data_IF_496901404573
#
_entry.id   IF_496901404573
#
_cell.length_a   1.000
_cell.length_b   1.000
_cell.length_c   1.000
_cell.angle_alpha   90.00
_cell.angle_beta   90.00
_cell.angle_gamma   90.00
#
_symmetry.space_group_name_H-M   'P 1'
#
loop_
_entity.id
_entity.type
_entity.pdbx_description
1 polymer ?
#
# COMPACT_ATOMS: atom_id res chain seq x y z
N UNK A 1 -25.92 -2.06 -13.20
CA UNK A 1 -25.31 -2.30 -13.01
C UNK A 1 -24.51 -1.95 -11.57
N UNK A 2 -23.65 -2.62 -11.56
CA UNK A 2 -23.51 -2.60 -10.38
C UNK A 2 -21.79 -1.91 -9.56
N UNK A 3 -21.63 -1.54 -8.61
CA UNK A 3 -20.72 -0.93 -7.76
C UNK A 3 -19.84 -2.03 -7.97
N UNK A 4 -20.02 -3.06 -7.85
CA UNK A 4 -19.40 -4.16 -7.50
C UNK A 4 -18.68 -4.75 -8.90
N UNK A 5 -18.63 -4.01 -9.73
CA UNK A 5 -17.63 -4.55 -10.58
C UNK A 5 -16.38 -3.22 -10.78
N UNK A 6 -16.95 -2.52 -10.29
CA UNK A 6 -15.64 -1.23 -9.97
C UNK A 6 -14.37 -1.63 -8.31
N UNK A 7 -13.30 -1.96 -9.15
CA UNK A 7 -12.67 -2.39 -7.91
C UNK A 7 -12.41 -1.61 -6.90
N UNK A 8 -12.62 -0.23 -6.95
CA UNK A 8 -12.58 0.13 -5.32
C UNK A 8 -14.40 0.05 -4.83
N UNK A 9 -15.05 -0.05 -5.47
CA UNK A 9 -16.35 -0.21 -4.86
C UNK A 9 -16.36 -1.66 -4.12
N UNK A 10 -15.40 -2.78 -4.74
CA UNK A 10 -15.06 -3.81 -3.90
C UNK A 10 -14.79 -3.69 -2.75
N UNK A 11 -14.08 -2.97 -2.50
CA UNK A 11 -13.34 -2.63 -1.06
C UNK A 11 -13.88 -1.46 -0.32
N UNK A 12 -15.17 -1.08 -1.10
CA UNK A 12 -15.62 0.33 0.00
C UNK A 12 -14.38 1.42 -0.61
N UNK A 13 -13.62 2.04 -1.15
CA UNK A 13 -12.53 2.61 -1.69
C UNK A 13 -13.15 3.78 -2.30
N UNK A 14 -12.45 4.65 -1.54
CA UNK A 14 -12.88 5.94 -2.12
C UNK A 14 -11.20 6.60 -2.39
N UNK A 15 -11.27 7.98 -3.28
CA UNK A 15 -10.09 8.84 -3.24
C UNK A 15 -10.18 9.84 -1.36
N UNK A 16 -8.80 9.53 -1.50
CA UNK A 16 -8.44 10.77 -0.27
C UNK A 16 -8.63 12.41 -0.35
N UNK A 17 -8.95 13.03 0.26
CA UNK A 17 -8.81 14.40 0.09
C UNK A 17 -7.79 15.11 1.15
N UNK A 18 -7.77 16.88 0.84
CA UNK A 18 -6.50 17.14 2.07
C UNK A 18 -7.94 16.78 3.07
N UNK A 19 -9.26 17.01 3.49
CA UNK A 19 -9.82 16.60 4.32
C UNK A 19 -9.39 15.47 5.38
N UNK A 20 -8.77 14.52 4.67
CA UNK A 20 -8.88 13.22 5.43
C UNK A 20 -7.40 13.23 6.38
N UNK A 21 -6.32 14.10 6.08
CA UNK A 21 -4.89 14.19 6.18
C UNK A 21 -5.18 13.54 7.26
N UNK A 22 -5.66 14.09 8.19
CA UNK A 22 -5.57 13.88 9.63
C UNK A 22 -5.58 12.43 10.19
N UNK A 23 -6.82 11.49 9.78
CA UNK A 23 -6.83 10.28 9.76
C UNK A 23 -5.98 9.40 9.00
N UNK A 24 -5.18 9.78 8.06
CA UNK A 24 -4.73 9.15 7.13
C UNK A 24 -3.56 9.06 8.10
N UNK A 25 -3.12 9.77 8.82
CA UNK A 25 -1.82 10.42 9.24
C UNK A 25 -1.64 9.42 10.48
N UNK A 26 -2.86 9.43 11.37
CA UNK A 26 -3.22 8.71 12.34
C UNK A 26 -3.50 7.36 11.90
N UNK A 27 -3.63 6.88 10.82
CA UNK A 27 -3.58 5.45 11.11
C UNK A 27 -2.66 4.88 10.69
N UNK A 28 -1.87 5.46 9.57
CA UNK A 28 -0.25 5.18 9.26
C UNK A 28 0.57 4.90 10.29
N UNK A 29 0.55 6.26 11.40
CA UNK A 29 0.94 5.49 12.51
C UNK A 29 1.12 4.55 13.51
N UNK A 30 -0.63 4.18 13.49
CA UNK A 30 -0.77 3.21 14.12
C UNK A 30 -0.81 1.59 13.40
N UNK A 31 -0.75 2.06 12.25
CA UNK A 31 -0.51 0.78 11.04
C UNK A 31 0.97 0.04 11.80
N UNK A 32 2.07 1.07 11.02
CA UNK A 32 3.34 1.03 11.15
C UNK A 32 3.99 1.18 12.43
N UNK A 33 3.77 1.31 13.39
CA UNK A 33 4.20 1.54 14.66
C UNK A 33 5.13 0.18 15.05
N UNK A 34 4.58 -0.93 14.96
CA UNK A 34 5.05 -2.32 15.42
C UNK A 34 6.66 -2.13 14.44
N UNK A 35 6.80 -1.75 13.28
CA UNK A 35 7.77 -1.56 12.22
C UNK A 35 9.09 -1.18 12.60
N UNK A 36 8.60 -0.16 13.70
CA UNK A 36 9.93 0.22 14.19
C UNK A 36 10.66 -0.24 14.95
N UNK A 37 10.30 -1.32 16.11
CA UNK A 37 11.41 -1.84 16.72
C UNK A 37 12.06 -2.81 15.47
N UNK A 38 11.56 -3.09 14.84
CA UNK A 38 12.41 -4.43 13.97
C UNK A 38 13.18 -3.55 13.07
N UNK A 39 12.77 -2.36 12.69
CA UNK A 39 13.87 -1.71 11.54
C UNK A 39 15.31 -1.20 12.18
N UNK A 40 14.58 -0.93 13.49
CA UNK A 40 15.63 0.13 14.08
C UNK A 40 15.76 1.40 13.48
N UNK A 41 14.89 1.79 12.84
CA UNK A 41 14.40 3.43 12.13
C UNK A 41 12.83 3.71 11.97
N UNK A 42 12.77 4.88 11.44
CA UNK A 42 11.34 5.33 11.74
C UNK A 42 11.07 4.35 10.13
N UNK A 43 10.11 4.01 10.11
CA UNK A 43 9.13 3.47 8.84
C UNK A 43 8.85 4.34 8.14
N UNK A 44 9.20 4.44 6.47
CA UNK A 44 9.46 5.19 5.16
C UNK A 44 8.11 6.18 5.46
N UNK A 45 6.94 5.39 5.18
CA UNK A 45 5.70 6.01 5.41
C UNK A 45 5.14 7.26 6.74
N UNK A 46 6.10 6.90 7.12
CA UNK A 46 5.74 7.95 8.78
C UNK A 46 6.93 9.10 8.77
N UNK A 47 7.67 9.52 7.72
CA UNK A 47 8.99 10.23 7.38
C UNK A 47 8.09 11.43 6.62
N UNK A 48 6.97 10.94 5.51
CA UNK A 48 6.71 11.90 4.45
C UNK A 48 5.44 12.82 5.19
N UNK A 49 5.38 14.21 4.21
CA UNK A 49 4.06 14.49 4.41
C UNK A 49 2.74 14.46 3.68
N UNK A 50 1.78 13.72 3.95
CA UNK A 50 0.23 13.60 3.46
C UNK A 50 -0.13 14.25 2.32
N UNK A 51 0.12 15.81 2.86
CA UNK A 51 0.06 16.72 2.06
C UNK A 51 0.40 16.32 0.58
N UNK A 52 1.87 16.43 0.59
CA UNK A 52 2.45 15.97 -0.66
C UNK A 52 1.98 14.71 -0.99
N UNK A 53 1.93 13.34 -0.51
CA UNK A 53 1.68 12.44 -0.98
C UNK A 53 0.40 12.53 -1.92
N UNK A 54 -0.44 13.47 -1.27
CA UNK A 54 -2.02 13.64 -1.93
C UNK A 54 -1.66 14.01 -3.29
N UNK A 55 -0.95 15.02 -3.32
CA UNK A 55 -0.83 15.48 -4.72
C UNK A 55 0.22 15.19 -5.69
N UNK A 56 0.99 13.77 -5.33
CA UNK A 56 1.84 13.01 -6.05
C UNK A 56 1.20 11.87 -6.68
N UNK A 57 0.81 11.09 -5.51
CA UNK A 57 0.13 9.59 -5.64
C UNK A 57 -1.33 9.83 -5.44
N UNK A 58 -1.35 8.66 -5.78
CA UNK A 58 -4.29 7.93 -5.34
C UNK A 58 -3.26 7.45 -4.10
N UNK A 59 -4.05 8.34 -3.47
CA UNK A 59 -4.36 7.73 -1.79
C UNK A 59 -5.78 7.10 -2.21
N UNK A 60 -6.22 5.76 -2.21
CA UNK A 60 -7.45 5.42 -1.91
C UNK A 60 -7.69 4.74 -0.08
N UNK A 61 -8.82 4.69 0.64
CA UNK A 61 -9.47 5.04 1.82
C UNK A 61 -10.39 3.64 1.37
N UNK A 62 -10.52 3.09 2.71
CA UNK A 62 -11.38 1.75 3.02
C UNK A 62 -12.30 2.33 4.25
N UNK A 63 -13.51 2.46 4.00
CA UNK A 63 -14.26 2.74 5.11
C UNK A 63 -14.98 1.59 5.40
N UNK A 64 -14.90 1.43 6.58
CA UNK A 64 -15.92 0.67 7.16
C UNK A 64 -16.66 0.54 8.92
N UNK A 65 -16.79 -0.06 9.34
CA UNK A 65 -17.83 -0.32 11.05
C UNK A 65 -17.03 0.73 11.86
N UNK A 66 -15.66 0.69 11.39
CA UNK A 66 -14.79 1.22 12.59
C UNK A 66 -14.10 2.75 12.23
N UNK A 67 -14.93 3.30 11.01
CA UNK A 67 -14.47 4.46 10.20
C UNK A 67 -13.20 3.92 9.44
N UNK A 68 -12.14 4.85 9.49
CA UNK A 68 -11.03 4.39 8.26
C UNK A 68 -10.34 3.13 8.56
N UNK A 69 -10.49 2.22 7.79
CA UNK A 69 -9.82 0.88 8.21
C UNK A 69 -8.76 0.75 7.20
N UNK A 70 -8.75 1.26 6.09
CA UNK A 70 -7.70 0.79 5.53
C UNK A 70 -6.76 1.93 4.46
N UNK A 71 -5.63 2.21 4.27
CA UNK A 71 -5.19 3.20 3.06
C UNK A 71 -4.11 2.43 2.31
N UNK A 72 -4.52 2.75 0.92
CA UNK A 72 -3.43 2.20 -0.38
C UNK A 72 -3.28 3.63 -0.87
N UNK A 73 -1.60 3.57 -1.42
CA UNK A 73 -1.20 4.78 -1.25
C UNK A 73 0.05 4.34 -2.73
N UNK A 74 -0.82 4.52 -4.06
CA UNK A 74 -0.17 4.13 -5.33
C UNK A 74 0.43 5.14 -6.13
N UNK A 75 1.37 4.63 -7.16
CA UNK A 75 1.65 5.89 -8.13
C UNK A 75 1.67 4.96 -9.88
N UNK A 76 0.82 5.98 -10.36
CA UNK A 76 1.22 4.97 -11.67
C UNK A 76 2.00 5.63 -12.23
N UNK A 77 2.85 4.64 -12.99
CA UNK A 77 4.37 5.40 -13.57
C UNK A 77 4.01 4.66 -14.90
N UNK A 78 5.10 5.37 -16.07
CA UNK A 78 5.01 4.67 -17.36
C UNK A 78 4.88 3.26 -17.41
N UNK A 79 5.19 2.41 -16.96
CA UNK A 79 5.76 1.00 -17.24
C UNK A 79 4.92 0.63 -16.10
N UNK A 80 5.11 1.03 -15.08
CA UNK A 80 4.21 0.39 -14.31
C UNK A 80 3.28 0.78 -13.01
N UNK A 81 2.96 0.36 -12.06
CA UNK A 81 2.52 0.85 -10.57
C UNK A 81 2.86 0.67 -9.64
N UNK A 82 3.44 1.64 -8.78
CA UNK A 82 4.23 1.30 -7.66
C UNK A 82 3.35 1.13 -6.28
N UNK A 83 3.09 0.47 -5.40
CA UNK A 83 2.29 -0.01 -4.67
C UNK A 83 3.39 0.91 -3.39
N UNK A 84 2.89 1.62 -3.14
CA UNK A 84 4.42 2.49 -1.84
C UNK A 84 3.81 2.37 -0.60
N UNK A 85 2.12 2.26 -0.11
CA UNK A 85 1.81 1.66 0.87
C UNK A 85 0.55 0.74 1.17
N UNK A 86 0.02 -0.01 1.75
CA UNK A 86 -0.78 -0.75 1.82
C UNK A 86 -0.73 -0.73 3.68
N UNK A 87 -1.78 -0.31 4.25
CA UNK A 87 -2.14 -0.16 5.74
C UNK A 87 -3.29 -0.32 6.04
N UNK A 88 -3.45 -1.43 7.23
CA UNK A 88 -4.63 -1.63 7.97
C UNK A 88 -4.65 -1.18 9.23
N UNK A 89 -5.68 -0.68 9.46
CA UNK A 89 -6.12 -0.38 11.18
C UNK A 89 -5.90 -1.45 11.82
N UNK A 90 -5.24 -1.43 13.34
CA UNK A 90 -4.75 -2.37 13.61
C UNK A 90 -5.87 -3.10 14.91
N UNK A 91 -7.24 -2.91 14.40
CA UNK A 91 -8.42 -3.41 15.33
C UNK A 91 -8.75 -4.11 14.01
N UNK A 92 -8.53 -4.05 12.75
CA UNK A 92 -9.18 -4.71 11.69
C UNK A 92 -8.55 -5.77 11.10
N UNK A 93 -6.85 -5.58 11.88
CA UNK A 93 -5.95 -6.54 10.90
C UNK A 93 -7.05 -8.15 10.59
N UNK A 94 -6.28 -8.98 9.77
CA UNK A 94 -6.60 -10.24 9.51
C UNK A 94 -7.88 -10.96 9.44
N UNK A 95 -8.75 -9.82 8.80
CA UNK A 95 -9.85 -9.80 8.51
C UNK A 95 -9.39 -9.57 6.59
N UNK A 96 -8.70 -10.26 6.21
CA UNK A 96 -8.48 -9.70 4.64
C UNK A 96 -8.70 -8.86 3.44
N UNK A 97 -8.49 -7.38 4.50
CA UNK A 97 -8.24 -6.43 4.75
C UNK A 97 -7.52 -5.74 3.63
N UNK A 98 -6.01 -6.18 4.14
CA UNK A 98 -4.96 -6.26 3.46
C UNK A 98 -4.96 -6.64 1.53
N UNK A 99 -5.41 -7.76 1.75
CA UNK A 99 -5.18 -8.63 0.35
C UNK A 99 -6.40 -8.30 -0.48
N UNK A 100 -7.26 -7.43 0.04
CA UNK A 100 -8.48 -6.57 -0.84
C UNK A 100 -7.98 -5.04 -1.60
N UNK A 101 -6.92 -4.81 -0.52
CA UNK A 101 -6.03 -3.35 -0.77
C UNK A 101 -5.32 -4.00 -1.58
N UNK A 102 -4.77 -4.73 -2.07
CA UNK A 102 -3.42 -4.92 -2.84
C UNK A 102 -4.13 -5.85 -4.05
N UNK A 103 -5.28 -6.45 -3.95
CA UNK A 103 -6.23 -6.34 -5.55
C UNK A 103 -6.68 -5.63 -5.69
N UNK A 104 -6.88 -4.85 -5.03
CA UNK A 104 -7.27 -3.31 -5.95
C UNK A 104 -6.40 -3.09 -6.46
N UNK A 105 -5.54 -2.85 -6.11
CA UNK A 105 -4.01 -1.72 -6.61
C UNK A 105 -4.07 -2.56 -7.86
N UNK A 106 -3.71 -4.06 -8.30
CA UNK A 106 -3.62 -4.32 -9.34
C UNK A 106 -4.33 -4.27 -9.96
N UNK A 107 -5.63 -4.40 -10.07
CA UNK A 107 -6.90 -4.19 -10.32
C UNK A 107 -6.51 -2.89 -11.15
N UNK A 108 -5.84 -1.68 -10.43
CA UNK A 108 -5.85 -0.32 -10.84
C UNK A 108 -4.74 -0.47 -11.38
N UNK A 109 -3.73 -1.15 -11.78
CA UNK A 109 -2.76 -1.48 -12.73
C UNK A 109 -3.22 -1.62 -14.11
N UNK A 110 -4.14 -3.04 -13.80
CA UNK A 110 -4.60 -3.64 -15.20
C UNK A 110 -5.44 -2.70 -15.44
N UNK A 111 -6.68 -1.68 -15.25
CA UNK A 111 -7.45 -0.50 -15.78
C UNK A 111 -6.63 0.69 -16.67
N UNK A 112 -5.44 0.90 -15.87
CA UNK A 112 -4.43 1.63 -16.64
C UNK A 112 -3.70 0.97 -17.81
N UNK A 113 -3.51 0.15 -18.48
CA UNK A 113 -2.79 -0.91 -19.03
C UNK A 113 -1.72 -1.07 -18.69
N UNK A 114 -1.05 -0.81 -17.52
CA UNK A 114 0.13 -1.59 -16.75
C UNK A 114 0.97 -3.03 -16.54
N UNK A 115 2.11 -2.50 -17.35
CA UNK A 115 2.43 -4.02 -17.14
C UNK A 115 2.91 -4.82 -15.94
N UNK A 116 2.91 -4.32 -14.76
CA UNK A 116 3.26 -4.53 -13.25
C UNK A 116 3.21 -4.30 -12.41
N UNK A 117 3.25 -4.66 -10.95
CA UNK A 117 2.91 -3.76 -9.83
C UNK A 117 4.92 -4.03 -9.19
N UNK A 118 4.93 -3.21 -9.18
CA UNK A 118 6.63 -3.09 -7.75
C UNK A 118 6.05 -2.50 -6.66
N UNK A 119 6.92 -3.29 -5.46
CA UNK A 119 6.55 -2.57 -4.32
C UNK A 119 8.42 -2.55 -3.45
N UNK A 120 8.54 -1.73 -2.43
CA UNK A 120 9.74 -2.34 -1.56
C UNK A 120 8.95 -2.25 0.01
N UNK A 121 9.87 -2.73 0.46
CA UNK A 121 9.95 -2.85 2.17
C UNK A 121 11.37 -3.49 2.36
N UNK A 122 11.40 -3.01 3.70
CA UNK A 122 12.38 -2.92 4.42
C UNK A 122 13.08 -4.51 4.96
N UNK A 123 14.08 -4.88 4.66
CA UNK A 123 14.69 -5.77 4.51
C UNK A 123 14.85 -7.08 5.62
N UNK A 124 14.97 -6.20 6.96
CA UNK A 124 14.46 -7.38 8.10
C UNK A 124 13.03 -7.55 8.63
N UNK A 125 11.72 -6.55 8.05
CA UNK A 125 10.43 -6.98 7.53
C UNK A 125 10.03 -8.99 6.88
N UNK A 126 10.71 -9.43 7.58
CA UNK A 126 10.50 -10.66 6.78
C UNK A 126 8.78 -11.30 6.50
N UNK A 127 7.95 -11.21 7.47
CA UNK A 127 6.49 -11.21 7.28
C UNK A 127 5.76 -10.35 6.45
N UNK A 128 6.36 -8.94 6.20
CA UNK A 128 5.86 -8.33 4.80
C UNK A 128 6.07 -8.83 3.78
N UNK A 129 7.63 -9.61 3.58
CA UNK A 129 7.91 -10.06 2.51
C UNK A 129 7.73 -11.06 1.80
N UNK A 130 7.52 -12.40 3.00
CA UNK A 130 6.85 -13.44 2.82
C UNK A 130 5.13 -13.22 2.63
N UNK A 131 4.75 -12.29 3.01
CA UNK A 131 2.97 -11.81 2.36
C UNK A 131 2.84 -11.73 1.02
N UNK A 132 3.98 -10.80 0.51
CA UNK A 132 4.05 -10.63 -0.86
C UNK A 132 4.31 -11.46 -2.20
N UNK A 133 5.51 -12.25 -1.24
CA UNK A 133 5.46 -13.41 -2.08
C UNK A 133 4.63 -14.37 -2.18
N UNK A 134 3.38 -14.99 -1.19
CA UNK A 134 2.40 -15.32 -1.12
C UNK A 134 1.33 -14.76 -2.09
N UNK A 135 1.43 -13.66 -2.75
CA UNK A 135 0.39 -12.77 -3.43
C UNK A 135 1.17 -13.08 -4.89
N UNK A 136 2.31 -13.47 -5.27
CA UNK A 136 2.92 -13.27 -6.49
C UNK A 136 4.21 -12.45 -7.00
N UNK A 137 4.45 -12.13 -5.88
CA UNK A 137 5.52 -10.98 -5.88
C UNK A 137 6.57 -11.45 -5.53
N UNK A 138 8.23 -11.68 -6.52
CA UNK A 138 9.30 -12.09 -6.80
C UNK A 138 10.46 -11.15 -6.40
N UNK A 139 11.19 -10.74 -5.28
CA UNK A 139 12.48 -10.31 -5.06
C UNK A 139 13.05 -9.51 -6.55
N UNK A 140 13.29 -8.47 -6.77
CA UNK A 140 13.77 -8.12 -7.95
C UNK A 140 15.27 -7.97 -7.91
N UNK A 141 15.49 -7.07 -6.76
CA UNK A 141 16.78 -6.27 -6.21
C UNK A 141 16.25 -5.42 -4.37
N UNK A 142 17.86 -5.59 -4.09
CA UNK A 142 18.06 -4.75 -2.95
C UNK A 142 18.74 -3.55 -3.04
N UNK A 143 18.04 -2.54 -2.44
CA UNK A 143 18.68 -1.13 -2.43
C UNK A 143 19.12 -0.56 -0.86
N UNK A 144 19.95 -0.35 -1.39
CA UNK A 144 21.20 0.42 -0.10
C UNK A 144 20.96 1.76 0.45
N UNK A 145 20.09 1.89 1.16
CA UNK A 145 19.71 3.38 1.78
C UNK A 145 21.08 3.66 2.90
N UNK A 146 20.73 5.26 2.76
CA UNK A 146 21.94 5.63 4.16
C UNK A 146 21.94 4.61 5.87
N UNK A 147 20.45 4.58 5.75
CA UNK A 147 19.77 4.18 7.02
C UNK A 147 19.24 2.63 7.07
N UNK A 148 19.09 2.03 6.16
CA UNK A 148 18.22 0.99 6.17
C UNK A 148 18.36 0.37 4.70
N UNK A 149 18.19 -1.01 4.45
CA UNK A 149 17.98 -2.00 3.02
C UNK A 149 16.29 -2.18 2.71
N UNK A 150 16.22 -2.25 1.41
CA UNK A 150 15.06 -2.29 0.74
C UNK A 150 15.24 -4.15 -0.20
N UNK A 151 13.88 -4.21 -0.13
CA UNK A 151 14.09 -4.91 -1.05
C UNK A 151 12.58 -4.76 -1.93
N UNK A 152 13.21 -4.79 -3.19
CA UNK A 152 12.12 -4.21 -4.14
C UNK A 152 11.62 -5.95 -4.73
N UNK A 153 10.12 -5.80 -4.94
CA UNK A 153 9.82 -7.02 -5.63
C UNK A 153 8.53 -6.55 -6.89
N UNK A 154 8.47 -7.35 -7.31
CA UNK A 154 7.69 -7.17 -8.53
C UNK A 154 6.59 -8.07 -8.88
N UNK A 155 5.43 -8.11 -9.29
CA UNK A 155 4.68 -8.93 -9.90
C UNK A 155 4.44 -8.42 -11.23
N UNK A 156 4.55 -9.12 -12.34
CA UNK A 156 4.14 -8.95 -13.69
C UNK A 156 2.65 -9.54 -13.70
N UNK A 157 1.62 -8.74 -14.59
CA UNK A 157 0.23 -8.94 -15.33
C UNK A 157 0.40 -10.38 -15.95
N UNK A 158 -0.52 -11.10 -16.21
CA UNK A 158 -0.38 -12.30 -17.29
C UNK A 158 -0.90 -11.64 -18.30
N UNK A 159 -1.26 -12.00 -19.44
CA UNK A 159 -1.29 -11.63 -20.91
C UNK A 159 -2.52 -11.69 -20.89
#
# INVERSE_FOLDING_TARGET
MTARDDPSATVGQRRASAADIPKVTALQQAAYARNKPVLGVEPLPLTVSYSDILTEYEVWLAEGAHGLEGVLVIKPRPDDLLVWSVATAPQVQRRGLGNRLLAAAEARGRELGLRCVRLYTGEQLVDNITWYERHGYVRERVEQLDDRRLVHLVKHFGK
#
